data_IF_699299118124
#
_entry.id   IF_699299118124
#
_cell.length_a   1.000
_cell.length_b   1.000
_cell.length_c   1.000
_cell.angle_alpha   90.00
_cell.angle_beta   90.00
_cell.angle_gamma   90.00
#
_symmetry.space_group_name_H-M   'P 1'
#
loop_
_entity.id
_entity.type
_entity.pdbx_description
1 polymer ?
#
# COMPACT_ATOMS: atom_id res chain seq x y z
N UNK A 1 15.92 2.20 -19.71
CA UNK A 1 16.44 1.16 -18.44
C UNK A 1 17.39 1.52 -17.63
N UNK A 2 16.24 2.10 -16.11
CA UNK A 2 17.23 2.15 -14.84
C UNK A 2 16.01 1.81 -13.91
N UNK A 3 16.49 0.77 -13.32
CA UNK A 3 16.33 0.73 -11.63
C UNK A 3 16.70 1.23 -10.81
N UNK A 4 15.92 1.92 -9.60
CA UNK A 4 16.58 2.34 -8.76
C UNK A 4 15.64 1.98 -7.59
N UNK A 5 16.15 0.78 -6.73
CA UNK A 5 15.82 0.43 -5.64
C UNK A 5 16.47 1.21 -4.31
N UNK A 6 15.34 1.84 -3.49
CA UNK A 6 15.99 2.58 -2.37
C UNK A 6 15.69 1.69 -1.02
N UNK A 7 16.94 0.69 -1.11
CA UNK A 7 17.30 -0.02 0.48
C UNK A 7 17.04 0.82 2.04
N UNK A 8 17.31 0.93 2.29
CA UNK A 8 17.71 1.49 3.85
C UNK A 8 17.24 0.42 4.66
N UNK A 9 18.73 -0.81 5.10
CA UNK A 9 19.03 -1.70 6.25
C UNK A 9 19.69 -0.65 7.47
N UNK A 10 19.10 -0.89 8.46
CA UNK A 10 19.54 -0.13 9.46
C UNK A 10 20.37 -1.74 10.52
N UNK A 11 21.84 -1.80 10.05
CA UNK A 11 22.35 -2.92 11.28
C UNK A 11 22.47 -2.54 12.20
N UNK A 12 22.01 -3.42 13.10
CA UNK A 12 22.37 -2.62 14.79
C UNK A 12 23.43 -3.85 15.45
N UNK A 13 24.72 -3.28 15.24
CA UNK A 13 25.73 -3.84 16.44
C UNK A 13 25.21 -3.62 17.89
N UNK A 14 26.02 -4.70 18.66
CA UNK A 14 25.53 -4.61 20.20
C UNK A 14 26.61 -3.45 21.26
N UNK A 15 25.47 -2.60 21.87
CA UNK A 15 26.50 -1.45 22.94
C UNK A 15 25.55 -0.86 24.00
N UNK A 16 25.52 -1.97 25.10
CA UNK A 16 25.29 -1.35 26.46
C UNK A 16 26.67 -1.20 26.93
N UNK A 17 27.08 -0.55 28.05
CA UNK A 17 25.55 -0.01 29.27
C UNK A 17 26.06 1.56 29.52
N UNK A 18 25.08 2.33 30.34
CA UNK A 18 25.64 2.67 31.69
C UNK A 18 24.99 4.19 31.39
N UNK A 19 24.13 4.59 32.80
CA UNK A 19 23.48 5.66 33.85
C UNK A 19 22.36 6.24 33.39
N UNK A 20 21.51 6.23 34.30
CA UNK A 20 20.20 6.66 34.33
C UNK A 20 19.95 8.10 34.92
N UNK A 21 18.96 8.75 34.58
CA UNK A 21 18.33 10.17 35.20
C UNK A 21 17.02 10.42 35.48
N UNK A 22 16.38 10.35 36.29
CA UNK A 22 14.97 9.95 36.31
C UNK A 22 14.42 11.60 35.68
N UNK A 23 12.87 11.61 34.97
CA UNK A 23 11.97 12.16 35.02
C UNK A 23 10.80 11.91 35.48
N UNK A 24 9.36 11.78 35.10
CA UNK A 24 8.32 11.79 34.82
C UNK A 24 7.58 11.82 34.05
N UNK A 25 7.80 10.37 32.97
CA UNK A 25 7.37 10.76 31.76
C UNK A 25 5.99 10.18 31.88
N UNK A 26 4.92 11.41 31.89
CA UNK A 26 3.47 11.42 31.26
C UNK A 26 3.86 10.96 29.60
N UNK A 27 4.02 10.01 29.61
CA UNK A 27 4.08 9.99 28.17
C UNK A 27 2.53 9.64 27.66
N UNK A 28 1.64 10.43 26.94
CA UNK A 28 0.70 10.27 26.79
C UNK A 28 1.31 9.85 25.40
N UNK A 29 0.23 8.34 24.91
CA UNK A 29 0.55 7.27 23.44
C UNK A 29 0.39 8.94 22.68
N UNK A 30 1.15 8.90 21.37
CA UNK A 30 0.93 9.60 20.43
C UNK A 30 -0.28 9.24 19.71
N UNK A 31 -1.08 9.58 19.28
CA UNK A 31 -2.16 9.15 18.61
C UNK A 31 -1.51 8.73 17.04
N UNK A 32 -1.56 7.51 16.36
CA UNK A 32 -1.78 7.20 15.30
C UNK A 32 -1.98 8.21 14.05
N UNK A 33 -0.74 7.52 13.51
CA UNK A 33 0.16 7.83 12.42
C UNK A 33 -1.02 7.27 11.23
N UNK A 34 -1.91 7.93 10.37
CA UNK A 34 -2.72 7.26 9.06
C UNK A 34 -1.61 7.64 7.53
N UNK A 35 -1.60 6.69 6.88
CA UNK A 35 -1.12 7.02 5.39
C UNK A 35 -2.85 7.18 4.88
N UNK A 36 -2.37 8.26 4.13
CA UNK A 36 -3.88 8.05 3.18
C UNK A 36 -3.72 6.98 2.07
N UNK A 37 -4.98 6.42 1.68
CA UNK A 37 -4.96 5.65 0.87
C UNK A 37 -5.27 6.27 -0.48
N UNK A 38 -3.70 7.05 -0.86
CA UNK A 38 -4.10 7.61 -2.44
C UNK A 38 -5.36 8.02 -2.86
N UNK A 39 -6.08 8.78 -2.24
CA UNK A 39 -6.96 9.75 -2.50
C UNK A 39 -8.63 9.16 -2.78
N UNK A 40 -8.72 7.59 -2.20
CA UNK A 40 -9.06 6.53 -1.74
C UNK A 40 -10.58 6.38 -0.12
N UNK A 41 -10.07 7.77 0.47
CA UNK A 41 -10.56 8.11 1.58
C UNK A 41 -11.02 9.41 1.60
N UNK A 42 -12.19 10.13 2.60
CA UNK A 42 -12.04 11.49 2.54
C UNK A 42 -11.12 11.95 3.41
N UNK A 43 -10.10 13.15 3.08
CA UNK A 43 -9.09 13.29 3.63
C UNK A 43 -9.39 14.99 4.29
N UNK A 44 -10.36 14.88 5.40
CA UNK A 44 -11.02 16.05 6.30
C UNK A 44 -10.05 15.62 7.51
N UNK A 45 -9.45 16.26 8.27
CA UNK A 45 -8.14 15.98 9.55
C UNK A 45 -9.06 16.30 10.13
N UNK A 46 -10.12 16.98 10.43
CA UNK A 46 -10.81 17.25 11.67
C UNK A 46 -11.88 16.19 11.88
N UNK A 47 -12.17 15.42 11.53
CA UNK A 47 -13.31 14.05 11.11
C UNK A 47 -12.45 13.35 11.30
N UNK A 48 -11.51 13.07 10.69
CA UNK A 48 -9.67 12.32 11.28
C UNK A 48 -9.71 12.41 12.29
N UNK A 49 -9.81 13.15 13.18
CA UNK A 49 -9.41 13.11 14.31
C UNK A 49 -7.44 12.87 14.31
N UNK A 50 -6.84 12.94 13.51
CA UNK A 50 -5.48 12.77 13.55
C UNK A 50 -4.66 14.09 13.83
N UNK A 51 -3.38 13.58 14.26
CA UNK A 51 -2.48 14.58 14.86
C UNK A 51 -1.49 14.92 13.59
N UNK A 52 -1.41 13.86 13.02
CA UNK A 52 -0.78 13.81 12.07
C UNK A 52 -0.97 12.81 10.76
N UNK A 53 -0.86 13.74 9.12
CA UNK A 53 -1.00 13.01 8.41
C UNK A 53 -0.44 12.69 7.10
N UNK A 54 0.40 12.05 6.81
CA UNK A 54 1.54 11.83 5.41
C UNK A 54 0.85 11.45 4.09
N UNK A 55 0.72 12.19 3.39
CA UNK A 55 0.43 11.98 1.69
C UNK A 55 1.67 12.03 1.25
N UNK A 56 1.81 11.16 -0.14
CA UNK A 56 2.36 11.36 -0.86
C UNK A 56 1.92 11.30 -2.29
N UNK A 57 2.65 12.12 -2.94
CA UNK A 57 1.91 12.68 -4.15
C UNK A 57 1.97 11.66 -5.05
N UNK A 58 2.96 10.94 -5.59
CA UNK A 58 2.51 9.89 -6.28
C UNK A 58 1.60 8.74 -6.36
N UNK A 59 0.86 8.61 -5.51
CA UNK A 59 -0.23 7.99 -5.12
C UNK A 59 -1.63 8.67 -5.45
N UNK A 60 -1.23 9.81 -6.04
CA UNK A 60 -2.60 10.82 -6.33
C UNK A 60 -2.43 11.54 -7.59
N UNK A 61 -1.33 10.61 -8.84
CA UNK A 61 -0.98 11.19 -10.04
C UNK A 61 0.33 11.89 -9.89
N UNK A 62 0.82 12.57 -9.03
CA UNK A 62 1.84 13.66 -9.22
C UNK A 62 2.76 12.91 -9.66
N UNK A 63 3.88 13.67 -9.74
CA UNK A 63 5.75 12.97 -10.35
C UNK A 63 5.62 12.55 -8.87
N UNK A 64 7.06 11.52 -8.73
CA UNK A 64 7.15 11.36 -7.64
C UNK A 64 8.52 12.09 -6.87
N UNK A 65 8.81 12.42 -5.97
CA UNK A 65 9.32 13.09 -5.29
C UNK A 65 8.78 14.46 -4.06
N UNK A 66 7.16 14.46 -4.36
CA UNK A 66 6.24 15.49 -3.63
C UNK A 66 5.16 14.65 -2.69
N UNK A 67 5.73 15.28 -1.72
CA UNK A 67 4.30 14.83 -0.55
C UNK A 67 4.20 16.03 0.26
N UNK A 68 3.44 15.53 1.23
CA UNK A 68 2.76 16.86 2.06
C UNK A 68 2.24 15.98 3.61
N UNK A 69 3.15 16.27 4.70
CA UNK A 69 2.50 16.07 5.94
C UNK A 69 1.57 17.13 6.50
N UNK A 70 1.01 16.93 7.18
CA UNK A 70 0.35 18.00 7.87
C UNK A 70 0.27 17.35 9.40
N UNK A 71 0.36 18.77 9.78
CA UNK A 71 0.46 18.50 11.54
C UNK A 71 -0.35 19.58 12.36
N UNK A 72 -1.06 18.57 13.12
CA UNK A 72 -2.22 19.64 14.29
C UNK A 72 -1.26 20.62 14.81
N UNK A 73 -1.81 22.23 14.67
CA UNK A 73 -1.42 22.84 15.44
C UNK A 73 -1.22 22.88 16.85
N UNK A 74 -0.06 23.51 17.33
CA UNK A 74 0.82 23.12 18.62
C UNK A 74 1.47 21.64 18.75
N UNK A 75 1.35 20.64 17.88
CA UNK A 75 2.28 19.70 17.68
C UNK A 75 3.44 20.08 17.82
N UNK A 76 4.61 19.49 18.54
CA UNK A 76 6.32 19.49 18.63
C UNK A 76 6.13 18.75 17.30
N UNK A 77 7.21 18.91 16.61
CA UNK A 77 8.02 18.67 15.31
C UNK A 77 9.29 19.05 15.40
N UNK A 78 10.17 18.01 15.69
CA UNK A 78 11.72 18.28 15.78
C UNK A 78 12.14 18.21 14.18
N UNK A 79 12.62 18.83 13.16
CA UNK A 79 13.30 19.14 12.32
C UNK A 79 14.16 18.23 11.90
N UNK A 80 13.77 17.22 10.79
CA UNK A 80 14.55 15.68 10.49
C UNK A 80 15.89 16.26 9.50
N UNK A 81 15.25 17.67 8.73
CA UNK A 81 15.97 18.51 7.61
C UNK A 81 16.50 19.58 8.50
N UNK A 82 17.83 20.41 9.00
CA UNK A 82 18.08 21.56 9.38
C UNK A 82 18.37 22.16 8.20
N UNK A 83 18.23 23.41 8.55
CA UNK A 83 18.66 24.45 7.45
C UNK A 83 18.35 26.05 7.97
N UNK A 84 17.76 26.73 6.72
CA UNK A 84 17.38 27.90 6.23
C UNK A 84 16.28 28.13 6.74
N UNK A 85 15.47 27.72 7.34
CA UNK A 85 14.29 27.80 7.61
C UNK A 85 12.85 27.32 7.29
N UNK A 86 12.85 27.42 6.10
CA UNK A 86 11.84 26.67 4.79
C UNK A 86 10.63 25.90 5.89
N UNK A 87 9.57 26.14 5.39
CA UNK A 87 8.21 25.43 5.97
C UNK A 87 8.38 25.49 7.52
N UNK A 88 7.80 26.89 7.38
CA UNK A 88 8.63 27.34 9.26
C UNK A 88 9.32 26.68 10.01
N UNK A 89 10.75 26.38 9.85
CA UNK A 89 11.13 25.55 10.38
C UNK A 89 11.33 24.57 10.31
N UNK A 90 10.19 23.77 9.86
CA UNK A 90 10.25 22.01 9.94
C UNK A 90 10.80 21.29 8.61
N UNK A 91 10.88 22.08 7.65
CA UNK A 91 11.89 21.29 6.74
C UNK A 91 12.52 22.13 5.84
N UNK A 92 13.55 21.96 5.90
CA UNK A 92 14.56 22.91 5.53
C UNK A 92 14.79 22.74 3.64
N UNK A 93 15.12 23.60 2.84
CA UNK A 93 16.10 23.70 1.68
C UNK A 93 14.62 24.40 0.86
N UNK A 94 15.31 24.54 -0.33
CA UNK A 94 14.24 25.41 -1.23
C UNK A 94 13.22 24.83 -2.07
N UNK A 95 11.69 25.49 -1.59
CA UNK A 95 10.25 25.08 -2.00
C UNK A 95 10.74 24.79 -3.38
N UNK A 96 9.74 22.82 -3.80
CA UNK A 96 9.66 23.00 -5.03
C UNK A 96 8.03 23.59 -5.20
N UNK A 97 7.94 24.62 -5.21
CA UNK A 97 6.84 25.45 -5.79
C UNK A 97 5.84 24.71 -6.46
N UNK A 98 6.45 24.46 -8.11
CA UNK A 98 6.03 23.31 -8.99
C UNK A 98 5.41 21.77 -8.74
N UNK A 99 6.06 21.67 -7.55
CA UNK A 99 5.56 19.87 -7.04
C UNK A 99 4.20 20.01 -6.21
N UNK A 100 4.46 21.69 -5.05
CA UNK A 100 3.17 21.77 -4.32
C UNK A 100 1.89 22.26 -5.04
N UNK A 101 1.80 23.06 -6.34
CA UNK A 101 0.97 23.37 -7.07
C UNK A 101 0.43 21.87 -7.63
N UNK A 102 1.23 21.30 -7.81
CA UNK A 102 0.71 19.82 -8.55
C UNK A 102 0.05 19.21 -7.98
N UNK A 103 0.55 19.30 -6.44
CA UNK A 103 -0.07 18.75 -5.54
C UNK A 103 -1.56 18.84 -5.01
N UNK A 104 -1.15 19.93 -5.07
CA UNK A 104 -2.90 20.88 -4.51
C UNK A 104 -3.66 20.30 -5.78
N UNK A 105 -3.36 20.53 -7.01
CA UNK A 105 -4.46 20.21 -8.00
C UNK A 105 -4.60 18.87 -7.77
N UNK A 106 -3.62 17.48 -7.71
CA UNK A 106 -3.93 16.18 -7.69
C UNK A 106 -4.82 15.81 -6.87
N UNK A 107 -4.15 16.98 -5.11
CA UNK A 107 -5.60 16.89 -4.08
C UNK A 107 -7.17 16.62 -4.31
N UNK A 108 -7.45 18.22 -5.21
CA UNK A 108 -8.43 19.10 -5.44
C UNK A 108 -9.16 17.94 -6.54
N UNK A 109 -8.27 17.85 -7.20
CA UNK A 109 -9.37 16.53 -8.38
C UNK A 109 -9.81 15.02 -7.61
N UNK A 110 -8.84 14.30 -7.00
CA UNK A 110 -9.23 13.44 -6.23
C UNK A 110 -10.12 12.94 -5.49
N UNK A 111 -10.26 14.19 -4.27
CA UNK A 111 -11.07 14.66 -3.59
C UNK A 111 -12.91 14.67 -4.62
N UNK A 112 -12.79 15.46 -5.32
CA UNK A 112 -14.03 16.07 -6.48
C UNK A 112 -14.25 14.66 -6.44
N UNK A 113 -13.63 13.66 -7.14
CA UNK A 113 -13.66 12.34 -7.81
C UNK A 113 -14.18 11.49 -6.82
N UNK A 114 -13.49 11.53 -5.42
CA UNK A 114 -13.83 10.47 -4.39
C UNK A 114 -15.21 9.61 -4.56
N UNK A 115 -16.15 10.23 -4.45
CA UNK A 115 -17.97 9.69 -4.08
C UNK A 115 -18.23 9.10 -5.48
N UNK A 116 -18.01 9.35 -6.52
CA UNK A 116 -18.39 8.25 -7.83
C UNK A 116 -17.56 7.74 -7.88
N UNK A 117 -16.00 7.86 -7.81
CA UNK A 117 -15.25 6.72 -8.27
C UNK A 117 -15.09 5.81 -6.77
N UNK A 118 -15.27 5.84 -5.78
CA UNK A 118 -15.56 4.96 -4.95
C UNK A 118 -16.93 3.75 -4.96
N UNK A 119 -17.69 4.19 -5.53
CA UNK A 119 -18.91 3.33 -5.50
C UNK A 119 -18.19 2.93 -6.35
N UNK A 120 -18.12 3.29 -7.80
CA UNK A 120 -17.93 2.41 -8.71
C UNK A 120 -16.72 1.30 -8.70
N UNK A 121 -15.76 1.77 -7.74
CA UNK A 121 -14.86 1.03 -7.65
C UNK A 121 -14.84 -0.03 -6.90
N UNK A 122 -15.89 -0.11 -5.89
CA UNK A 122 -16.26 -1.06 -4.84
C UNK A 122 -17.37 -2.01 -5.31
N UNK A 123 -18.16 -1.71 -6.35
CA UNK A 123 -19.14 -2.73 -6.95
C UNK A 123 -18.11 -3.22 -7.81
N UNK A 124 -17.57 -3.13 -8.47
CA UNK A 124 -16.19 -3.51 -9.61
C UNK A 124 -15.02 -4.46 -8.42
N UNK A 125 -14.44 -3.79 -7.67
CA UNK A 125 -13.76 -4.72 -6.68
C UNK A 125 -14.39 -5.89 -6.19
N UNK A 126 -15.86 -5.91 -5.75
CA UNK A 126 -16.71 -6.90 -5.35
C UNK A 126 -17.45 -7.90 -5.79
N UNK A 127 -17.30 -7.35 -7.79
CA UNK A 127 -18.02 -8.48 -8.75
C UNK A 127 -16.11 -9.18 -9.04
N UNK A 128 -14.93 -8.51 -8.81
CA UNK A 128 -13.51 -9.10 -9.15
C UNK A 128 -13.83 -10.47 -7.79
N UNK A 129 -13.36 -9.69 -6.57
CA UNK A 129 -13.38 -10.78 -5.37
C UNK A 129 -14.14 -11.82 -5.65
N UNK A 130 -15.75 -11.65 -6.27
CA UNK A 130 -16.54 -12.79 -6.34
C UNK A 130 -16.49 -13.74 -7.81
N UNK A 131 -16.11 -12.86 -8.38
CA UNK A 131 -15.69 -13.98 -9.53
C UNK A 131 -14.46 -14.95 -9.49
N UNK A 132 -13.36 -14.14 -8.79
CA UNK A 132 -11.98 -14.87 -8.63
C UNK A 132 -12.64 -16.31 -7.23
N UNK A 133 -12.98 -16.12 -6.22
CA UNK A 133 -13.23 -17.30 -5.20
C UNK A 133 -14.70 -17.98 -5.67
N UNK A 134 -15.21 -18.04 -6.90
CA UNK A 134 -16.09 -18.48 -6.97
C UNK A 134 -15.47 -19.70 -8.27
N UNK A 135 -14.45 -19.18 -8.66
CA UNK A 135 -13.42 -20.26 -9.80
C UNK A 135 -12.24 -20.93 -9.23
N UNK A 136 -12.05 -20.32 -8.04
CA UNK A 136 -10.73 -21.09 -7.78
C UNK A 136 -10.62 -21.51 -6.15
N UNK A 137 -10.93 -22.59 -5.87
CA UNK A 137 -10.91 -23.68 -5.11
C UNK A 137 -9.83 -23.16 -4.04
N UNK A 138 -9.96 -23.02 -2.70
CA UNK A 138 -9.25 -22.90 -1.68
C UNK A 138 -8.69 -21.29 -1.90
N UNK A 139 -9.36 -20.78 -2.47
CA UNK A 139 -8.83 -18.86 -2.53
C UNK A 139 -9.35 -18.31 -1.61
N UNK A 140 -8.77 -17.33 -1.05
CA UNK A 140 -9.58 -16.16 0.08
C UNK A 140 -9.04 -15.12 -0.16
N UNK A 141 -10.12 -13.88 0.41
CA UNK A 141 -9.29 -12.77 0.16
C UNK A 141 -8.77 -12.30 1.90
N UNK A 142 -7.68 -11.66 2.16
CA UNK A 142 -7.21 -10.88 2.73
C UNK A 142 -7.32 -9.46 3.45
N UNK A 143 -7.64 -9.05 4.79
CA UNK A 143 -7.69 -8.06 4.90
C UNK A 143 -9.57 -8.10 5.96
N UNK A 144 -9.66 -7.10 5.84
CA UNK A 144 -11.52 -7.34 6.63
C UNK A 144 -12.11 -7.33 5.56
N UNK A 145 -13.26 -7.85 5.80
CA UNK A 145 -14.61 -8.30 4.57
C UNK A 145 -15.14 -7.02 4.53
N UNK A 146 -15.54 -6.29 5.27
CA UNK A 146 -16.40 -5.25 5.07
C UNK A 146 -15.43 -3.97 4.84
N UNK A 147 -14.73 -3.34 5.97
CA UNK A 147 -13.97 -2.39 5.80
C UNK A 147 -12.70 -2.01 5.48
N UNK A 148 -12.79 -2.28 3.72
CA UNK A 148 -11.58 -2.34 3.12
C UNK A 148 -11.75 -0.73 2.20
N UNK A 149 -10.11 -1.06 1.29
CA UNK A 149 -10.22 0.48 0.40
C UNK A 149 -10.91 -0.36 -0.61
N UNK A 150 -11.51 0.35 -1.71
CA UNK A 150 -12.09 0.38 -2.71
C UNK A 150 -11.37 -0.31 -3.69
N UNK A 151 -9.90 0.38 -3.84
CA UNK A 151 -8.97 0.13 -4.80
C UNK A 151 -7.90 -0.65 -4.46
N UNK A 152 -8.27 -1.88 -3.72
CA UNK A 152 -7.40 -2.82 -3.46
C UNK A 152 -7.85 -4.01 -3.28
N UNK A 153 -7.73 -5.09 -4.03
CA UNK A 153 -8.08 -6.70 -3.93
C UNK A 153 -6.61 -7.31 -3.38
N UNK A 154 -7.03 -8.26 -2.45
CA UNK A 154 -5.18 -9.24 -2.07
C UNK A 154 -5.90 -10.13 -1.72
N UNK A 155 -5.57 -11.46 -2.12
CA UNK A 155 -5.55 -12.33 -2.40
C UNK A 155 -4.09 -13.61 -1.90
N UNK A 156 -5.21 -14.86 -1.05
CA UNK A 156 -4.23 -16.08 -1.08
C UNK A 156 -4.80 -17.20 -1.31
N UNK A 157 -3.86 -18.04 -2.13
CA UNK A 157 -3.49 -18.75 -2.80
C UNK A 157 -3.49 -20.00 -2.60
N UNK A 158 -3.94 -20.59 -1.35
CA UNK A 158 -2.98 -22.19 -0.99
C UNK A 158 -2.35 -22.90 -1.99
N UNK A 159 -1.02 -23.87 -1.89
CA UNK A 159 -1.03 -24.63 -2.97
C UNK A 159 -0.22 -24.32 -3.88
N UNK A 160 -0.22 -23.00 -4.02
CA UNK A 160 0.37 -21.96 -5.70
C UNK A 160 1.86 -20.98 -5.35
N UNK A 161 2.67 -21.19 -5.78
CA UNK A 161 4.08 -19.74 -6.06
C UNK A 161 3.14 -18.09 -6.02
N UNK A 162 2.86 -17.67 -4.99
CA UNK A 162 2.57 -16.18 -5.31
C UNK A 162 3.21 -15.51 -6.92
N UNK A 163 4.89 -15.71 -6.87
CA UNK A 163 5.67 -15.43 -7.74
C UNK A 163 5.10 -16.24 -9.20
N UNK A 164 5.11 -17.02 -9.16
CA UNK A 164 4.31 -17.80 -10.22
C UNK A 164 3.21 -17.15 -10.93
N UNK A 165 2.04 -16.65 -10.08
CA UNK A 165 1.26 -15.90 -10.81
C UNK A 165 1.21 -14.93 -11.12
N UNK A 166 1.89 -13.95 -10.99
CA UNK A 166 2.88 -12.77 -11.38
C UNK A 166 3.17 -12.93 -12.21
N UNK A 167 4.25 -13.61 -12.57
CA UNK A 167 4.95 -13.88 -13.53
C UNK A 167 3.73 -14.84 -14.73
N UNK A 168 2.86 -15.11 -14.76
CA UNK A 168 1.26 -15.32 -15.19
C UNK A 168 0.99 -14.13 -15.49
N UNK A 169 -0.06 -13.74 -14.93
CA UNK A 169 -0.33 -12.46 -14.95
C UNK A 169 0.36 -11.31 -15.58
N UNK A 170 1.68 -11.36 -15.78
CA UNK A 170 2.21 -10.08 -16.24
C UNK A 170 2.49 -10.60 -17.45
N UNK A 171 2.55 -11.99 -18.32
CA UNK A 171 1.99 -12.37 -19.68
C UNK A 171 1.12 -12.22 -19.96
N UNK A 172 -0.44 -12.18 -19.32
CA UNK A 172 -1.70 -11.70 -19.81
C UNK A 172 -1.75 -10.42 -19.90
N UNK A 173 -1.10 -9.49 -19.53
CA UNK A 173 -1.23 -8.44 -19.52
C UNK A 173 -1.20 -7.25 -18.27
N UNK A 174 -1.55 -8.43 -17.17
CA UNK A 174 -2.26 -7.83 -15.79
C UNK A 174 -0.74 -7.39 -14.17
N UNK A 175 -0.45 -6.16 -14.31
CA UNK A 175 0.67 -5.95 -13.67
C UNK A 175 0.30 -5.88 -12.34
N UNK A 176 0.97 -6.57 -11.35
CA UNK A 176 0.36 -6.65 -9.94
C UNK A 176 1.34 -7.19 -8.98
N UNK A 177 1.26 -7.08 -7.58
CA UNK A 177 2.00 -6.87 -6.54
C UNK A 177 1.73 -8.26 -5.83
N UNK A 178 2.99 -9.19 -5.43
CA UNK A 178 2.65 -10.00 -4.45
C UNK A 178 2.74 -9.40 -2.70
N UNK A 179 2.17 -9.55 -1.97
CA UNK A 179 1.80 -9.34 -0.79
C UNK A 179 2.42 -8.00 -0.04
N UNK A 180 2.80 -7.87 0.47
CA UNK A 180 3.38 -6.44 0.91
C UNK A 180 4.42 -6.04 0.30
N UNK A 181 4.18 -5.27 -1.08
CA UNK A 181 4.86 -4.45 -2.04
C UNK A 181 6.16 -4.45 -2.42
N UNK A 182 7.23 -4.83 -1.65
CA UNK A 182 8.39 -4.81 -1.55
C UNK A 182 9.30 -6.15 -0.81
N UNK A 183 8.71 -7.01 -1.79
CA UNK A 183 9.53 -8.73 -1.69
C UNK A 183 10.12 -8.99 -3.10
N UNK A 184 11.10 -7.24 -3.73
CA UNK A 184 11.73 -7.46 -4.86
C UNK A 184 13.45 -8.02 -4.16
N UNK A 185 13.77 -9.48 -4.38
CA UNK A 185 14.73 -10.36 -4.07
C UNK A 185 14.88 -10.56 -3.03
N UNK A 186 13.42 -10.22 -1.93
CA UNK A 186 13.19 -11.34 -0.26
C UNK A 186 12.40 -12.42 -0.79
N UNK A 187 12.78 -13.75 -0.40
CA UNK A 187 11.97 -14.72 -0.20
C UNK A 187 11.62 -14.80 0.86
N UNK A 188 11.51 -14.26 1.62
CA UNK A 188 10.39 -14.14 2.67
C UNK A 188 9.21 -13.22 2.64
N UNK A 189 7.65 -13.84 3.42
CA UNK A 189 6.47 -14.03 2.90
C UNK A 189 6.24 -12.55 4.06
N UNK A 190 5.10 -12.00 3.55
CA UNK A 190 4.29 -10.84 4.13
C UNK A 190 4.84 -10.73 5.51
N UNK A 191 5.14 -9.92 6.40
CA UNK A 191 4.98 -9.73 7.67
C UNK A 191 3.31 -9.58 7.82
N UNK A 192 3.39 -8.88 7.26
CA UNK A 192 1.70 -8.00 7.61
C UNK A 192 0.28 -9.35 7.47
N UNK A 193 0.87 -10.33 6.45
CA UNK A 193 0.27 -11.54 6.70
C UNK A 193 0.27 -12.55 7.60
N UNK A 194 1.67 -12.64 8.02
CA UNK A 194 2.03 -13.22 9.24
C UNK A 194 1.57 -12.83 10.40
N UNK A 195 1.56 -11.55 10.58
CA UNK A 195 0.84 -10.98 11.67
C UNK A 195 -0.39 -11.19 11.72
N UNK A 196 -1.32 -11.10 10.60
CA UNK A 196 -2.71 -11.73 10.21
C UNK A 196 -3.32 -13.34 11.24
N UNK A 197 -1.66 -14.35 11.12
CA UNK A 197 -1.94 -15.26 11.75
C UNK A 197 -2.41 -16.66 10.04
N UNK A 198 -1.63 -15.79 8.92
CA UNK A 198 -1.96 -16.66 7.95
C UNK A 198 -0.33 -16.89 8.13
N UNK A 199 0.27 -18.35 8.01
CA UNK A 199 1.08 -19.45 7.63
C UNK A 199 2.09 -19.06 6.69
N UNK A 200 3.18 -19.14 6.62
CA UNK A 200 3.92 -19.23 5.74
C UNK A 200 3.72 -19.52 4.49
N UNK A 201 3.47 -20.02 4.55
CA UNK A 201 3.54 -21.33 2.88
C UNK A 201 1.90 -20.62 2.18
N UNK A 202 1.12 -20.14 2.91
CA UNK A 202 0.20 -19.69 2.36
C UNK A 202 0.40 -18.27 2.07
N UNK A 203 1.06 -17.45 3.14
CA UNK A 203 1.53 -15.96 2.59
C UNK A 203 2.31 -16.09 1.50
N UNK A 204 3.14 -17.22 1.16
CA UNK A 204 3.50 -16.84 -0.10
C UNK A 204 2.99 -17.15 -1.19
N UNK A 205 1.51 -17.65 -1.37
CA UNK A 205 0.23 -17.41 -2.55
C UNK A 205 -0.30 -16.27 -2.18
N UNK A 206 0.52 -15.15 -2.02
CA UNK A 206 -0.33 -13.75 -2.24
C UNK A 206 0.26 -13.33 -3.18
N UNK A 207 -1.42 -12.68 -3.62
CA UNK A 207 -1.45 -11.91 -5.05
C UNK A 207 -2.21 -10.73 -4.39
N UNK A 208 -1.48 -9.37 -4.73
CA UNK A 208 -2.09 -7.87 -4.47
C UNK A 208 -1.99 -7.11 -5.45
N UNK A 209 -4.13 -7.20 -5.73
CA UNK A 209 -3.97 -5.65 -7.02
C UNK A 209 -4.25 -4.32 -6.62
N UNK A 210 -4.10 -3.40 -7.41
CA UNK A 210 -4.30 -2.22 -7.03
C UNK A 210 -4.19 -1.25 -8.25
N UNK A 211 -5.48 -1.02 -7.90
CA UNK A 211 -5.77 0.54 -8.96
C UNK A 211 -5.44 1.97 -8.60
N UNK A 212 -5.90 2.59 -10.00
CA UNK A 212 -6.50 4.11 -9.34
C UNK A 212 -7.92 4.34 -10.23
N UNK A 213 -8.16 5.78 -9.81
CA UNK A 213 -9.59 6.30 -10.05
C UNK A 213 -10.03 6.37 -10.96
N UNK A 214 -9.83 6.51 -12.56
CA UNK A 214 -9.33 6.10 -13.65
C UNK A 214 -9.35 5.07 -14.36
N UNK A 215 -9.14 3.28 -13.27
CA UNK A 215 -9.02 2.33 -13.99
C UNK A 215 -10.85 2.01 -14.31
N UNK A 216 -10.96 1.53 -15.32
CA UNK A 216 -12.11 0.87 -15.97
C UNK A 216 -13.01 -0.09 -15.61
N UNK A 217 -14.12 -0.27 -15.00
CA UNK A 217 -14.88 -1.52 -14.23
C UNK A 217 -14.51 -2.91 -15.71
N UNK A 218 -14.43 -2.58 -16.80
CA UNK A 218 -13.93 -3.75 -17.52
C UNK A 218 -12.62 -4.00 -17.42
N UNK A 219 -11.53 -3.75 -17.36
CA UNK A 219 -9.87 -3.81 -16.97
C UNK A 219 -9.72 -4.60 -15.56
N UNK A 220 -10.99 -4.40 -14.36
CA UNK A 220 -10.99 -5.20 -13.52
C UNK A 220 -12.02 -6.46 -13.93
N UNK A 221 -12.19 -6.54 -14.50
CA UNK A 221 -13.43 -7.81 -15.22
C UNK A 221 -11.91 -8.87 -15.66
N UNK A 222 -11.32 -8.08 -16.42
CA UNK A 222 -10.57 -8.61 -17.57
C UNK A 222 -9.19 -9.11 -15.90
N UNK A 223 -9.25 -8.67 -15.23
CA UNK A 223 -7.96 -9.16 -14.65
C UNK A 223 -8.58 -10.21 -13.51
N UNK A 224 -9.77 -10.04 -13.13
CA UNK A 224 -10.76 -10.96 -12.76
C UNK A 224 -9.96 -12.83 -13.58
N UNK A 225 -10.56 -12.54 -15.02
CA UNK A 225 -10.28 -13.66 -16.13
C UNK A 225 -8.90 -13.96 -15.71
N UNK A 226 -7.51 -13.03 -15.96
CA UNK A 226 -6.27 -13.04 -15.64
C UNK A 226 -5.58 -13.84 -14.49
N UNK A 227 -6.45 -13.46 -13.18
CA UNK A 227 -6.00 -14.35 -11.84
C UNK A 227 -6.71 -15.57 -11.95
N UNK A 228 -8.11 -15.75 -12.51
CA UNK A 228 -7.97 -17.34 -12.56
C UNK A 228 -7.43 -18.16 -13.63
N UNK A 229 -7.08 -17.52 -14.72
CA UNK A 229 -6.51 -18.45 -15.74
C UNK A 229 -5.00 -18.53 -15.02
N UNK A 230 -4.29 -17.61 -14.57
CA UNK A 230 -3.12 -17.78 -14.18
C UNK A 230 -3.08 -18.43 -12.88
N UNK A 231 -3.73 -18.48 -12.07
CA UNK A 231 -3.77 -20.24 -11.22
C UNK A 231 -3.82 -21.04 -11.54
N UNK A 232 -4.62 -21.15 -12.26
CA UNK A 232 -5.24 -22.53 -13.04
C UNK A 232 -3.82 -23.15 -13.61
N UNK A 233 -3.03 -22.20 -14.41
CA UNK A 233 -2.10 -22.56 -15.75
C UNK A 233 -0.90 -23.11 -14.13
N UNK A 234 -0.51 -22.12 -12.72
CA UNK A 234 0.46 -22.48 -12.02
C UNK A 234 0.15 -23.83 -11.21
N UNK A 235 -1.71 -24.23 -10.92
CA UNK A 235 -1.64 -25.33 -10.37
C UNK A 235 -1.35 -26.46 -11.42
N UNK A 236 -1.67 -26.39 -12.47
CA UNK A 236 -1.15 -27.56 -13.39
C UNK A 236 0.22 -27.75 -13.77
N UNK A 237 1.30 -26.87 -13.50
CA UNK A 237 2.54 -26.86 -13.58
C UNK A 237 2.90 -27.89 -12.18
N UNK A 238 2.56 -27.34 -11.27
CA UNK A 238 2.38 -28.08 -9.81
C UNK A 238 2.43 -29.56 -9.91
N UNK A 239 0.53 -30.01 -10.25
CA UNK A 239 0.94 -31.33 -10.70
C UNK A 239 1.26 -32.39 -11.50
N UNK A 240 2.00 -31.45 -12.60
CA UNK A 240 2.81 -32.01 -13.27
C UNK A 240 4.01 -32.69 -12.83
N UNK A 241 4.82 -32.32 -11.88
CA UNK A 241 5.75 -32.18 -11.16
C UNK A 241 6.22 -33.06 -9.55
N UNK A 242 4.55 -33.75 -9.10
CA UNK A 242 4.28 -34.38 -8.12
C UNK A 242 4.10 -35.91 -8.48
N UNK A 243 3.51 -36.12 -9.72
CA UNK A 243 4.03 -37.42 -10.63
C UNK A 243 4.90 -37.52 -11.24
#
# INVERSE_FOLDING_TARGET
MHRHVCEQRDRHGPGHPGAGCGLPERRRPLPHRRRAGGGWLPLDVDSLGVTALSISGHKLGTPKGIGLLYLRAGTPCEPVLHGGGQERGRRSGTENVAGAVGLACALGLAQRALPAAATTSRSAQDALVAAVLAAVPGAFVTGHPDTRLPNLASFCFPGVSGEAVLLELERRGVICSSGSACAAGSSEPSAVLLALGIDEGTAHSAVRLSWTQDTPPTDLAEAARAVIASVAAVRSLGAARGA
#
